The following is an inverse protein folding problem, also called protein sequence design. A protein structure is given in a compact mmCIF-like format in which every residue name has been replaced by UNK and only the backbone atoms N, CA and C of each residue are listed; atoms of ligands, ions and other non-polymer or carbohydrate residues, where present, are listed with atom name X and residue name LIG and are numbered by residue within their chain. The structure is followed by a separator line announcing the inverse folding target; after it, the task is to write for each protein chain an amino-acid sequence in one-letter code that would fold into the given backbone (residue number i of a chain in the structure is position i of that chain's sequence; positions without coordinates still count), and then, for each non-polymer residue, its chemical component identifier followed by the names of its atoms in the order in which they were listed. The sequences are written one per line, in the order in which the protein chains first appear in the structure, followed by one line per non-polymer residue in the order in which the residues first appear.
data_IF_185929832577
#
_entry.id   IF_185929832577
#
_cell.length_a   1.000
_cell.length_b   1.000
_cell.length_c   1.000
_cell.angle_alpha   90.00
_cell.angle_beta   90.00
_cell.angle_gamma   90.00
#
_symmetry.space_group_name_H-M   'P 1'
#
loop_
_entity.id
_entity.type
_entity.pdbx_description
1 polymer ?
#
# COMPACT_ATOMS: atom_id res chain seq x y z
N UNK A 1 -1.39 22.78 -12.48
CA UNK A 1 -1.19 22.01 -11.23
C UNK A 1 -1.67 20.75 -11.63
N UNK A 2 -1.02 19.92 -11.24
CA UNK A 2 -1.28 18.36 -11.84
C UNK A 2 -1.89 16.99 -11.56
N UNK A 3 -3.25 17.38 -11.17
CA UNK A 3 -4.13 16.51 -10.58
C UNK A 3 -3.62 15.27 -11.98
N UNK A 4 -4.03 13.85 -11.55
CA UNK A 4 -3.85 12.46 -12.37
C UNK A 4 -3.74 13.41 -13.88
N UNK A 5 -5.57 13.46 -14.54
CA UNK A 5 -5.64 13.85 -15.22
C UNK A 5 -5.00 14.46 -16.54
N UNK A 6 -3.56 15.21 -15.72
CA UNK A 6 -2.54 15.65 -16.14
C UNK A 6 -1.11 15.61 -16.20
N UNK A 7 -0.99 14.16 -15.61
CA UNK A 7 -0.11 13.62 -15.16
C UNK A 7 1.14 13.91 -16.77
N UNK A 8 0.17 12.29 -17.52
CA UNK A 8 1.04 12.83 -18.63
C UNK A 8 1.79 13.44 -19.47
N UNK A 9 1.11 14.78 -18.65
CA UNK A 9 1.38 16.22 -20.02
C UNK A 9 2.52 16.94 -19.16
N UNK A 10 2.77 16.61 -18.06
CA UNK A 10 3.38 17.06 -17.34
C UNK A 10 5.42 16.82 -17.24
N UNK A 11 5.11 15.52 -17.57
CA UNK A 11 6.74 14.92 -18.02
C UNK A 11 6.34 13.50 -19.32
N UNK A 12 7.10 13.43 -20.22
CA UNK A 12 7.23 12.32 -20.96
C UNK A 12 7.26 11.04 -20.41
N UNK A 13 8.13 11.13 -19.20
CA UNK A 13 8.15 9.65 -18.81
C UNK A 13 6.70 8.77 -17.97
N UNK A 14 5.89 10.18 -18.07
CA UNK A 14 4.30 9.98 -17.33
C UNK A 14 3.32 9.18 -18.44
N UNK A 15 3.46 8.74 -19.47
CA UNK A 15 3.20 8.50 -20.41
C UNK A 15 2.42 7.53 -20.26
N UNK A 16 1.92 6.92 -19.36
CA UNK A 16 1.32 5.42 -19.26
C UNK A 16 0.53 5.53 -18.24
N UNK A 17 0.63 6.84 -17.34
CA UNK A 17 -0.57 7.54 -16.71
C UNK A 17 -1.98 7.42 -17.75
N UNK A 18 -1.57 7.78 -19.19
CA UNK A 18 -2.60 8.53 -19.78
C UNK A 18 -3.02 7.39 -20.90
N UNK A 19 -1.83 6.36 -21.00
CA UNK A 19 -1.98 5.12 -22.12
C UNK A 19 -2.10 3.82 -21.81
N UNK A 20 -1.61 3.87 -20.43
CA UNK A 20 -1.51 2.61 -19.89
C UNK A 20 -2.74 1.72 -20.13
N UNK A 21 -2.93 0.20 -20.09
CA UNK A 21 -3.91 -0.57 -20.23
C UNK A 21 -4.31 -1.27 -18.54
N UNK A 22 -3.29 -1.05 -17.80
CA UNK A 22 -3.70 -1.74 -16.70
C UNK A 22 -3.31 -1.11 -15.70
N UNK A 23 -3.63 0.15 -15.48
CA UNK A 23 -3.96 1.23 -14.49
C UNK A 23 -4.36 1.12 -13.23
N UNK A 24 -4.00 1.30 -12.17
CA UNK A 24 -4.54 1.67 -10.64
C UNK A 24 -4.77 2.90 -10.05
N UNK A 25 -5.51 3.40 -9.31
CA UNK A 25 -6.80 2.15 -8.68
C UNK A 25 -7.56 1.89 -9.88
N UNK A 26 -7.88 0.74 -9.05
CA UNK A 26 -9.48 0.48 -9.59
C UNK A 26 -10.82 0.27 -8.87
N UNK A 27 -11.47 0.47 -9.67
CA UNK A 27 -13.38 -0.14 -9.11
C UNK A 27 -13.38 -2.13 -9.50
N UNK A 28 -12.94 -3.08 -7.94
CA UNK A 28 -12.78 -3.51 -8.11
C UNK A 28 -14.60 -4.51 -7.86
N UNK A 29 -14.83 -4.86 -8.97
CA UNK A 29 -16.15 -5.27 -8.89
C UNK A 29 -16.41 -7.29 -8.96
N UNK A 30 -17.11 -7.82 -9.10
CA UNK A 30 -17.89 -9.04 -8.78
C UNK A 30 -16.48 -9.78 -9.29
N UNK A 31 -15.47 -10.52 -9.20
CA UNK A 31 -14.57 -11.03 -9.97
C UNK A 31 -14.58 -12.45 -10.30
N UNK A 32 -13.87 -13.56 -10.66
CA UNK A 32 -13.85 -14.50 -11.08
C UNK A 32 -13.49 -15.32 -9.75
N UNK A 33 -14.25 -15.91 -8.79
CA UNK A 33 -13.63 -16.87 -7.92
C UNK A 33 -13.13 -18.00 -8.23
N UNK A 34 -11.67 -18.24 -7.09
CA UNK A 34 -10.60 -18.72 -7.47
C UNK A 34 -10.27 -19.27 -6.08
N UNK A 35 -9.70 -20.20 -5.77
CA UNK A 35 -8.99 -20.61 -5.07
C UNK A 35 -7.06 -19.85 -4.94
N UNK A 36 -7.61 -18.97 -4.32
CA UNK A 36 -5.81 -18.50 -4.45
C UNK A 36 -5.12 -18.83 -3.31
N UNK A 37 -3.56 -19.25 -3.97
CA UNK A 37 -3.19 -19.33 -2.79
C UNK A 37 -2.37 -18.35 -2.01
N UNK A 38 -2.85 -19.03 -0.24
CA UNK A 38 -2.58 -18.06 0.50
C UNK A 38 -0.81 -17.15 1.25
N UNK A 39 -1.23 -15.73 1.11
CA UNK A 39 -0.12 -15.01 0.78
C UNK A 39 0.60 -15.42 2.21
N UNK A 40 1.25 -15.76 2.43
CA UNK A 40 3.08 -15.76 3.97
C UNK A 40 3.24 -14.55 4.21
N UNK A 41 3.05 -14.04 4.97
CA UNK A 41 3.08 -12.50 5.90
C UNK A 41 4.25 -12.95 6.55
N UNK A 42 5.34 -12.77 6.73
CA UNK A 42 6.57 -12.84 7.09
C UNK A 42 7.05 -11.42 8.18
N UNK A 43 6.26 -10.87 8.86
CA UNK A 43 6.62 -9.28 9.83
C UNK A 43 7.01 -9.74 11.10
N UNK A 44 7.51 -9.07 11.74
CA UNK A 44 8.18 -9.36 12.92
C UNK A 44 7.89 -7.85 13.56
N UNK A 45 7.85 -7.45 14.59
CA UNK A 45 7.84 -6.44 15.67
C UNK A 45 8.82 -5.62 15.47
N UNK A 46 8.75 -4.28 14.74
CA UNK A 46 10.28 -3.75 14.20
C UNK A 46 10.49 -1.89 15.08
N UNK A 47 11.23 -1.52 15.03
CA UNK A 47 11.25 0.15 15.21
C UNK A 47 10.96 0.59 13.97
N UNK A 48 10.97 1.63 14.05
CA UNK A 48 10.16 2.59 12.33
C UNK A 48 10.60 3.55 11.94
N UNK A 49 10.69 4.38 10.85
CA UNK A 49 10.82 5.59 10.47
C UNK A 49 9.91 6.21 10.20
N UNK A 50 9.25 7.33 10.37
CA UNK A 50 7.86 7.82 9.47
C UNK A 50 8.32 9.13 8.94
N UNK A 51 7.82 9.36 7.88
CA UNK A 51 8.45 11.04 7.33
C UNK A 51 7.06 11.34 6.30
N UNK A 52 6.77 12.54 7.06
CA UNK A 52 5.29 13.33 6.02
C UNK A 52 5.89 14.10 4.86
N UNK A 53 6.48 13.51 3.29
CA UNK A 53 7.20 13.46 2.52
C UNK A 53 5.94 14.96 1.75
N UNK A 54 4.87 15.59 2.08
CA UNK A 54 4.28 16.40 1.74
C UNK A 54 2.52 15.68 0.92
N UNK A 55 3.43 14.32 0.13
CA UNK A 55 2.11 14.12 -0.05
C UNK A 55 1.03 12.85 0.62
N UNK A 56 2.38 12.00 1.20
CA UNK A 56 1.73 11.19 1.85
C UNK A 56 2.44 10.76 3.58
N UNK A 57 2.28 10.21 4.52
CA UNK A 57 3.09 9.36 5.58
C UNK A 57 3.27 8.68 5.09
N UNK A 58 4.35 8.16 4.43
CA UNK A 58 5.23 7.02 4.58
C UNK A 58 6.06 6.65 6.21
N UNK A 59 5.98 5.01 5.64
CA UNK A 59 6.88 4.38 7.05
C UNK A 59 7.97 3.54 6.13
N UNK A 60 8.47 3.20 7.02
CA UNK A 60 10.15 2.58 6.53
C UNK A 60 10.33 1.30 8.10
N UNK A 61 10.02 0.14 7.80
CA UNK A 61 10.25 -0.34 8.93
C UNK A 61 12.11 -1.29 8.53
N UNK A 62 12.27 -2.02 9.85
CA UNK A 62 13.78 -2.88 9.35
C UNK A 62 13.53 -4.01 8.63
N UNK A 63 12.64 -4.68 8.59
CA UNK A 63 12.96 -6.49 8.28
C UNK A 63 10.93 -6.31 7.82
N UNK A 64 10.58 -7.39 6.73
CA UNK A 64 9.40 -7.50 6.79
C UNK A 64 9.29 -8.44 4.94
N UNK A 65 8.46 -9.68 4.90
CA UNK A 65 8.63 -9.61 3.93
C UNK A 65 7.00 -10.47 3.25
N UNK A 66 6.52 -10.67 2.60
CA UNK A 66 5.58 -11.52 1.69
C UNK A 66 5.98 -12.88 1.08
N UNK A 67 5.35 -13.88 1.23
CA UNK A 67 5.97 -15.22 -0.23
C UNK A 67 4.25 -15.22 -0.58
N UNK A 68 4.42 -15.34 -1.92
CA UNK A 68 2.85 -15.77 -2.49
C UNK A 68 4.00 -16.87 -4.29
N UNK A 69 3.31 -17.66 -4.03
CA UNK A 69 3.39 -18.64 -5.70
C UNK A 69 5.29 -18.97 -5.50
N UNK A 70 5.57 -19.30 -4.74
CA UNK A 70 7.22 -19.49 -4.73
C UNK A 70 8.11 -18.63 -4.59
N UNK A 71 7.78 -17.41 -4.64
CA UNK A 71 8.16 -15.79 -4.79
C UNK A 71 8.11 -15.39 -3.48
N UNK A 72 9.24 -14.51 -3.14
CA UNK A 72 9.62 -13.75 -2.04
C UNK A 72 9.58 -11.88 -2.78
N UNK A 73 8.55 -11.43 -1.64
CA UNK A 73 9.00 -9.63 -1.90
C UNK A 73 9.11 -8.85 -0.93
N UNK A 74 10.60 -8.86 -0.56
CA UNK A 74 10.69 -7.61 0.34
C UNK A 74 9.83 -6.10 0.67
N UNK A 75 9.71 -6.18 1.57
CA UNK A 75 8.97 -4.65 2.38
C UNK A 75 9.70 -3.02 2.21
N UNK A 76 9.42 -2.51 0.83
CA UNK A 76 10.33 -1.62 0.62
C UNK A 76 9.37 -0.57 2.19
N UNK A 77 8.32 0.05 1.77
CA UNK A 77 7.59 0.73 2.67
C UNK A 77 5.85 0.62 2.91
N UNK A 78 5.13 1.33 3.68
CA UNK A 78 3.98 1.58 3.65
C UNK A 78 3.56 3.20 3.97
N UNK A 79 2.48 3.23 3.29
CA UNK A 79 2.04 4.60 3.58
C UNK A 79 0.60 4.32 3.09
N UNK A 80 -0.19 5.86 3.89
CA UNK A 80 -1.64 5.78 3.42
C UNK A 80 -2.18 6.67 2.83
N UNK A 81 -3.16 6.82 2.12
CA UNK A 81 -4.31 7.61 1.30
C UNK A 81 -5.48 7.68 1.90
N UNK A 82 -6.19 8.73 1.67
CA UNK A 82 -7.32 9.52 2.04
C UNK A 82 -7.65 10.30 1.19
N UNK A 83 -9.14 9.98 0.66
CA UNK A 83 -9.79 8.89 0.78
C UNK A 83 -9.02 7.48 0.52
N UNK A 84 -9.42 6.06 0.69
CA UNK A 84 -8.97 4.93 -0.36
C UNK A 84 -8.73 4.94 -1.79
N UNK A 85 -7.74 4.76 -2.17
CA UNK A 85 -7.53 4.98 -3.77
C UNK A 85 -8.22 3.84 -4.47
N UNK A 86 -8.67 2.14 -4.27
CA UNK A 86 -9.44 1.40 -4.17
C UNK A 86 -10.90 1.67 -4.11
N UNK A 87 -11.89 0.94 -4.96
CA UNK A 87 -13.07 1.00 -4.61
C UNK A 87 -13.67 -0.62 -5.08
N UNK A 88 -14.65 -0.93 -3.78
CA UNK A 88 -14.83 -2.25 -4.09
C UNK A 88 -16.75 -2.20 -4.09
N UNK A 89 -16.96 -2.80 -5.23
CA UNK A 89 -18.54 -2.25 -6.06
C UNK A 89 -19.09 -0.69 -6.24
N UNK A 90 -18.06 0.02 -6.65
CA UNK A 90 -18.60 1.75 -6.35
C UNK A 90 -18.06 1.92 -4.81
N UNK A 91 -18.35 1.38 -3.93
CA UNK A 91 -17.74 2.13 -2.28
C UNK A 91 -16.22 1.86 -2.36
N UNK A 92 -16.17 3.43 -1.83
CA UNK A 92 -14.96 4.14 -1.39
C UNK A 92 -14.76 4.10 0.47
N UNK A 93 -13.51 3.62 0.94
CA UNK A 93 -13.29 2.99 2.27
C UNK A 93 -12.88 4.74 2.68
N UNK A 94 -12.96 4.93 4.17
CA UNK A 94 -12.33 6.10 4.50
C UNK A 94 -10.95 5.94 4.50
N UNK A 95 -10.17 5.57 4.35
CA UNK A 95 -8.51 5.30 3.76
C UNK A 95 -7.94 3.67 3.63
N UNK A 96 -6.92 3.88 3.15
CA UNK A 96 -6.03 2.25 2.65
C UNK A 96 -4.51 2.77 3.10
N UNK A 97 -3.86 1.89 4.15
CA UNK A 97 -2.65 1.27 3.51
C UNK A 97 -2.41 0.51 2.61
N UNK A 98 -0.94 0.83 2.02
CA UNK A 98 -0.32 0.04 0.89
C UNK A 98 1.36 -0.13 1.74
N UNK A 99 1.35 -1.60 1.36
CA UNK A 99 2.72 -2.12 2.14
C UNK A 99 3.61 -2.59 0.89
N UNK A 100 4.10 -1.64 0.34
CA UNK A 100 5.24 -1.75 -1.09
C UNK A 100 5.87 -3.28 -0.31
N UNK A 101 5.90 -3.71 -1.68
CA UNK A 101 6.90 -4.82 -1.43
C UNK A 101 8.02 -4.76 -2.92
N UNK A 102 8.88 -5.61 -2.91
CA UNK A 102 9.89 -5.83 -4.25
C UNK A 102 10.53 -6.91 -3.99
N UNK A 103 10.20 -7.89 -5.03
CA UNK A 103 10.86 -9.09 -5.29
C UNK A 103 12.52 -8.45 -5.77
N UNK A 104 13.22 -9.67 -5.71
CA UNK A 104 14.78 -9.56 -6.40
C UNK A 104 15.07 -9.37 -7.52
N UNK A 105 13.78 -9.79 -8.60
CA UNK A 105 13.77 -9.06 -9.93
C UNK A 105 13.17 -8.09 -10.23
N UNK A 106 13.03 -7.02 -9.04
CA UNK A 106 12.78 -5.93 -9.30
C UNK A 106 10.54 -5.80 -9.67
N UNK A 107 10.28 -7.19 -9.74
CA UNK A 107 9.10 -6.92 -9.28
C UNK A 107 7.78 -6.31 -8.04
N UNK A 108 7.28 -5.52 -8.71
CA UNK A 108 6.31 -4.87 -6.86
C UNK A 108 5.33 -5.74 -7.15
N UNK A 109 5.61 -5.84 -5.53
CA UNK A 109 3.44 -6.26 -5.16
C UNK A 109 3.10 -5.37 -4.23
N UNK A 110 1.80 -4.93 -4.28
CA UNK A 110 1.22 -4.33 -3.23
C UNK A 110 0.09 -4.76 -2.30
N UNK A 111 0.24 -4.54 -0.95
CA UNK A 111 -0.74 -5.04 -0.20
C UNK A 111 -1.50 -4.04 0.27
N UNK A 112 -2.55 -3.90 -0.26
CA UNK A 112 -3.92 -3.20 0.21
C UNK A 112 -4.59 -3.24 1.46
N UNK A 113 -4.57 -2.52 2.56
CA UNK A 113 -5.27 -2.92 3.96
C UNK A 113 -6.47 -1.48 3.87
N UNK A 114 -7.86 -1.78 3.61
CA UNK A 114 -8.80 -0.97 3.51
C UNK A 114 -9.28 -0.59 5.13
N UNK A 115 -9.14 0.32 5.10
CA UNK A 115 -9.33 1.03 6.74
C UNK A 115 -10.87 1.82 7.22
N UNK A 116 -11.97 1.69 7.64
CA UNK A 116 -13.24 1.70 7.81
C UNK A 116 -13.10 2.89 9.59
N UNK A 117 -14.03 3.79 9.83
CA UNK A 117 -13.96 3.83 10.92
C UNK A 117 -14.66 2.87 12.05
N UNK A 118 -14.35 2.68 12.88
CA UNK A 118 -14.74 1.92 14.09
C UNK A 118 -13.57 2.20 15.37
N UNK A 119 -13.33 1.02 16.25
CA UNK A 119 -12.59 1.45 17.30
C UNK A 119 -11.09 1.37 16.92
N UNK A 120 -10.39 2.45 17.98
CA UNK A 120 -8.86 2.34 17.93
C UNK A 120 -8.20 1.58 17.92
N UNK A 121 -7.08 1.56 16.64
CA UNK A 121 -6.24 1.01 16.14
C UNK A 121 -5.00 0.87 17.17
N UNK A 122 -4.29 0.05 17.86
CA UNK A 122 -3.09 0.67 18.53
C UNK A 122 -2.29 0.63 17.59
N UNK A 123 -1.99 0.30 16.39
CA UNK A 123 -1.07 0.08 15.46
C UNK A 123 -0.96 1.33 14.89
N UNK A 124 -2.12 2.01 14.60
CA UNK A 124 -2.01 3.46 13.66
C UNK A 124 -2.17 4.43 14.74
N UNK A 125 -2.51 4.16 15.78
CA UNK A 125 -2.31 5.36 17.16
C UNK A 125 -0.96 5.31 17.36
N UNK A 126 0.31 4.35 17.03
CA UNK A 126 1.41 4.20 17.63
C UNK A 126 2.12 5.32 16.78
N UNK A 127 1.82 4.75 15.43
CA UNK A 127 2.27 5.70 14.10
C UNK A 127 1.71 7.20 14.09
N UNK A 128 0.56 7.66 14.70
CA UNK A 128 0.20 8.94 14.64
C UNK A 128 0.47 9.57 16.12
N UNK A 129 1.01 9.03 16.89
CA UNK A 129 1.69 9.91 18.59
C UNK A 129 2.82 9.46 18.11
N UNK A 130 3.30 9.40 16.67
CA UNK A 130 5.02 9.40 16.10
C UNK A 130 5.08 10.77 14.96
N UNK A 131 4.06 11.16 14.42
CA UNK A 131 4.22 12.22 13.58
C UNK A 131 4.66 13.12 13.84
N UNK A 132 5.86 13.33 12.07
CA UNK A 132 6.85 14.35 12.44
C UNK A 132 5.97 15.86 12.28
N UNK A 133 6.54 16.52 13.04
CA UNK A 133 6.12 18.01 13.15
C UNK A 133 6.55 18.98 12.11
N UNK A 134 7.34 18.81 11.07
CA UNK A 134 7.90 19.18 9.38
C UNK A 134 8.40 18.12 8.61
N UNK A 135 7.61 18.90 7.57
CA UNK A 135 7.76 17.60 6.28
C UNK A 135 8.77 17.81 5.90
N UNK A 136 9.72 16.79 5.42
CA UNK A 136 11.05 15.98 4.73
C UNK A 136 12.03 15.87 6.41
N UNK A 137 11.44 15.85 7.26
CA UNK A 137 11.90 15.88 8.92
C UNK A 137 11.84 14.41 9.20
N UNK A 138 12.64 13.01 8.62
CA UNK A 138 12.07 11.32 9.24
C UNK A 138 12.05 11.73 11.00
N UNK A 139 11.35 11.09 11.56
CA UNK A 139 11.06 10.97 12.82
C UNK A 139 11.58 8.98 13.43
N UNK A 140 12.43 8.60 14.00
CA UNK A 140 12.41 7.59 14.05
C UNK A 140 12.58 7.32 16.20
N UNK A 141 11.69 6.78 16.48
CA UNK A 141 11.19 6.79 17.93
C UNK A 141 12.34 5.42 18.09
N UNK A 142 13.05 5.83 19.09
CA UNK A 142 14.21 4.78 19.39
C UNK A 142 13.30 3.61 20.19
N UNK A 143 12.12 3.36 21.16
CA UNK A 143 11.74 2.81 21.48
C UNK A 143 10.36 1.84 21.63
N UNK A 144 10.06 3.16 20.22
CA UNK A 144 8.49 2.23 19.81
C UNK A 144 8.71 1.46 18.73
N UNK A 145 8.22 0.35 18.49
CA UNK A 145 7.94 -0.68 17.88
C UNK A 145 6.59 -0.68 17.42
N UNK A 146 6.27 -1.22 15.92
CA UNK A 146 5.15 -1.54 15.50
C UNK A 146 5.40 -3.17 14.93
N UNK A 147 3.90 -3.77 14.59
CA UNK A 147 4.04 -5.06 14.36
C UNK A 147 2.72 -5.02 13.23
N UNK A 148 3.42 -5.27 11.87
CA UNK A 148 2.54 -5.34 10.69
C UNK A 148 1.34 -6.21 11.12
N UNK A 149 1.69 -7.52 11.21
CA UNK A 149 0.76 -8.52 11.82
C UNK A 149 -0.55 -7.81 12.49
N UNK A 150 -0.33 -6.72 13.35
CA UNK A 150 -2.06 -6.45 13.91
C UNK A 150 -2.51 -5.36 13.31
N UNK A 151 -2.00 -4.90 12.37
CA UNK A 151 -2.49 -4.07 10.97
C UNK A 151 -3.35 -4.80 10.18
N UNK A 152 -3.07 -5.83 9.91
CA UNK A 152 -3.86 -7.06 8.75
C UNK A 152 -5.09 -7.30 9.22
N UNK A 153 -6.16 -7.85 8.43
CA UNK A 153 -7.27 -8.12 8.84
C UNK A 153 -7.50 -9.46 9.37
N UNK A 154 -8.03 -9.78 10.28
CA UNK A 154 -8.49 -11.87 10.65
C UNK A 154 -8.58 -12.53 9.28
N UNK A 155 -9.39 -11.59 8.73
CA UNK A 155 -9.63 -12.77 7.26
C UNK A 155 -8.26 -12.38 6.56
N UNK A 156 -7.27 -13.60 5.89
CA UNK A 156 -6.54 -12.91 4.97
C UNK A 156 -6.79 -13.31 3.35
N UNK A 157 -8.26 -13.67 3.05
CA UNK A 157 -8.76 -13.73 1.38
C UNK A 157 -8.59 -12.21 1.09
N UNK A 158 -7.79 -12.30 -0.32
CA UNK A 158 -8.21 -11.08 -1.04
C UNK A 158 -8.38 -11.00 -2.39
N UNK A 159 -8.37 -10.01 -2.80
CA UNK A 159 -8.56 -9.61 -4.64
C UNK A 159 -7.20 -9.79 -5.29
N UNK A 160 -7.03 -10.31 -6.46
CA UNK A 160 -5.51 -10.00 -7.14
C UNK A 160 -6.03 -9.32 -8.46
N UNK A 161 -5.05 -8.49 -8.92
CA UNK A 161 -4.73 -8.59 -10.06
C UNK A 161 -3.56 -7.47 -10.56
N UNK A 162 -3.18 -7.84 -11.63
CA UNK A 162 -1.88 -7.02 -12.09
C UNK A 162 -1.96 -5.44 -12.86
N UNK A 163 -1.92 -4.35 -12.13
CA UNK A 163 -2.19 -3.14 -12.53
C UNK A 163 -0.57 -2.35 -12.57
N UNK A 164 -0.47 -1.18 -11.88
CA UNK A 164 0.29 0.12 -11.92
C UNK A 164 0.73 0.70 -10.57
N UNK A 165 1.58 1.67 -10.45
CA UNK A 165 1.84 2.84 -9.91
C UNK A 165 0.91 3.40 -9.64
N UNK A 166 0.37 4.08 -8.69
CA UNK A 166 -1.24 5.25 -8.56
C UNK A 166 0.03 6.44 -8.61
N UNK A 167 0.76 7.08 -8.55
CA UNK A 167 1.51 8.04 -9.23
C UNK A 167 2.25 7.91 -10.50
N UNK A 168 3.16 9.18 -10.61
CA UNK A 168 3.62 8.79 -11.37
C UNK A 168 4.84 8.50 -11.51
N UNK A 169 5.47 7.72 -12.54
CA UNK A 169 5.48 7.31 -13.87
C UNK A 169 3.93 6.72 -14.33
N UNK A 170 3.18 5.91 -13.28
CA UNK A 170 2.69 4.82 -13.88
C UNK A 170 2.84 3.73 -14.15
N UNK A 171 3.74 3.33 -13.54
CA UNK A 171 4.62 2.03 -13.99
C UNK A 171 3.36 1.15 -13.72
N UNK A 172 3.31 -0.28 -15.08
CA UNK A 172 2.72 -0.93 -14.96
C UNK A 172 3.45 -2.49 -14.33
N UNK A 173 2.91 -3.62 -14.49
CA UNK A 173 3.51 -5.03 -13.91
C UNK A 173 3.80 -5.10 -12.53
N UNK A 174 2.51 -4.32 -11.85
CA UNK A 174 2.57 -4.21 -10.26
C UNK A 174 1.98 -4.94 -9.63
N UNK A 175 2.08 -6.43 -9.15
CA UNK A 175 1.15 -7.23 -8.12
C UNK A 175 0.04 -6.15 -7.19
N UNK A 176 -1.07 -6.54 -7.74
CA UNK A 176 -1.99 -5.76 -6.36
C UNK A 176 -2.86 -7.21 -5.40
N UNK A 177 -2.54 -7.05 -3.85
CA UNK A 177 -3.01 -8.34 -3.26
C UNK A 177 -4.34 -7.04 -2.47
N UNK A 178 -5.45 -6.89 -2.81
CA UNK A 178 -6.45 -6.15 -1.76
C UNK A 178 -6.98 -7.13 -0.68
N UNK A 179 -7.02 -6.94 0.27
CA UNK A 179 -7.65 -7.56 1.47
C UNK A 179 -8.79 -7.47 1.42
N UNK A 180 -9.94 -8.08 1.32
CA UNK A 180 -11.37 -8.04 1.71
C UNK A 180 -11.91 -7.94 2.66
N UNK A 181 -11.55 -8.14 3.70
CA UNK A 181 -11.85 -6.92 5.10
C UNK A 181 -11.07 -6.26 4.83
N UNK A 182 -11.72 -5.15 5.36
CA UNK A 182 -10.96 -3.35 6.03
C UNK A 182 -10.72 -4.02 7.32
#
# INVERSE_FOLDING_TARGET
MGGPENWSKLDPQNKACAIGERQSPIDIKDGIKVDLEPIKFNYQPSTFRIIDNGHTVQVEVGEGSISLTGKTYELVQFHFHRPSEEKINGQRFDMVVHLVHKSDEGQLAVVAVLLERGNENPFIQTLWNHMPLEKNMPVSPPSATVDLNTLLPTSRNYYTYMGSLTTPPCSEGVLWLVMKQP
#
